data_IF_590917481062
#
_entry.id   IF_590917481062
#
_cell.length_a   1.000
_cell.length_b   1.000
_cell.length_c   1.000
_cell.angle_alpha   90.00
_cell.angle_beta   90.00
_cell.angle_gamma   90.00
#
_symmetry.space_group_name_H-M   'P 1'
#
loop_
_entity.id
_entity.type
_entity.pdbx_description
1 polymer ?
#
# COMPACT_ATOMS: atom_id res chain seq x y z
N UNK A 1 -3.01 -1.28 5.38
CA UNK A 1 -2.06 -2.02 4.74
C UNK A 1 -0.34 -1.61 4.80
N UNK A 2 0.53 -2.23 4.69
CA UNK A 2 1.78 -1.99 4.51
C UNK A 2 1.95 -2.15 2.78
N UNK A 3 3.47 -1.18 2.65
CA UNK A 3 3.71 -0.75 1.19
C UNK A 3 3.80 -2.26 0.52
N UNK A 4 4.75 -3.52 1.14
CA UNK A 4 4.34 -4.45 0.09
C UNK A 4 3.28 -5.32 0.38
N UNK A 5 2.60 -5.08 1.30
CA UNK A 5 1.03 -5.22 1.19
C UNK A 5 0.74 -5.08 -0.03
N UNK A 6 0.21 -3.71 -0.23
CA UNK A 6 0.06 -3.17 -1.12
C UNK A 6 0.37 -3.19 -2.63
N UNK A 7 1.61 -3.39 -2.55
CA UNK A 7 2.37 -3.84 -4.13
C UNK A 7 1.99 -5.24 -4.42
N UNK A 8 1.97 -6.34 -3.48
CA UNK A 8 1.83 -7.40 -4.11
C UNK A 8 0.12 -7.99 -4.17
N UNK A 9 -0.79 -6.97 -3.20
CA UNK A 9 -1.86 -7.35 -2.95
C UNK A 9 -2.39 -6.62 -4.84
N UNK A 10 -1.92 -5.83 -5.52
CA UNK A 10 -2.13 -5.68 -6.76
C UNK A 10 -2.13 -6.60 -8.03
N UNK A 11 -1.48 -7.26 -8.29
CA UNK A 11 -1.11 -8.66 -8.45
C UNK A 11 -2.26 -9.66 -8.45
N UNK A 12 -2.80 -9.72 -7.02
CA UNK A 12 -3.83 -10.78 -6.71
C UNK A 12 -4.90 -10.15 -7.36
N UNK A 13 -5.21 -8.61 -7.02
CA UNK A 13 -6.22 -8.03 -7.72
C UNK A 13 -6.60 -8.25 -9.27
N UNK A 14 -5.15 -7.78 -9.84
CA UNK A 14 -5.57 -7.99 -11.25
C UNK A 14 -5.54 -9.62 -11.56
N UNK A 15 -5.30 -10.51 -10.78
CA UNK A 15 -5.58 -11.98 -11.16
C UNK A 15 -6.75 -12.30 -10.50
N UNK A 16 -7.29 -12.25 -9.60
CA UNK A 16 -8.45 -12.13 -9.40
C UNK A 16 -9.84 -11.47 -10.36
N UNK A 17 -9.46 -10.47 -11.04
CA UNK A 17 -10.84 -9.88 -11.58
C UNK A 17 -10.31 -10.89 -13.46
N UNK A 18 -9.58 -11.42 -13.46
CA UNK A 18 -9.42 -11.89 -14.59
C UNK A 18 -10.29 -12.92 -14.66
N UNK A 19 -9.78 -13.73 -13.57
CA UNK A 19 -10.95 -15.13 -13.32
C UNK A 19 -12.39 -14.60 -13.19
N UNK A 20 -12.73 -13.79 -12.35
CA UNK A 20 -14.16 -13.09 -12.67
C UNK A 20 -14.40 -12.73 -13.59
N UNK A 21 -14.10 -12.12 -14.59
CA UNK A 21 -13.95 -11.58 -16.09
C UNK A 21 -14.28 -12.83 -16.63
N UNK A 22 -13.22 -13.78 -16.89
CA UNK A 22 -13.80 -15.07 -17.63
C UNK A 22 -15.06 -16.18 -16.79
N UNK A 23 -15.55 -15.43 -16.04
CA UNK A 23 -16.99 -16.42 -15.00
C UNK A 23 -15.97 -17.55 -14.33
N UNK A 24 -14.65 -17.47 -14.22
CA UNK A 24 -14.09 -19.05 -13.06
C UNK A 24 -14.09 -19.03 -11.74
N UNK A 25 -15.63 -18.56 -11.20
CA UNK A 25 -15.39 -18.11 -9.99
C UNK A 25 -15.43 -18.86 -8.96
N UNK A 26 -15.87 -20.60 -9.70
CA UNK A 26 -15.88 -21.26 -8.77
C UNK A 26 -14.37 -22.59 -8.69
N UNK A 27 -13.57 -21.24 -9.42
CA UNK A 27 -11.88 -22.10 -9.70
C UNK A 27 -11.46 -22.04 -8.20
N UNK A 28 -10.52 -23.07 -7.74
CA UNK A 28 -9.57 -22.75 -6.71
C UNK A 28 -9.26 -21.65 -6.47
N UNK A 29 -8.56 -21.46 -7.41
CA UNK A 29 -7.42 -20.36 -7.56
C UNK A 29 -8.40 -18.85 -6.85
N UNK A 30 -9.53 -18.85 -7.66
CA UNK A 30 -10.61 -17.93 -6.75
C UNK A 30 -11.01 -17.76 -5.24
N UNK A 31 -10.99 -18.94 -5.23
CA UNK A 31 -11.21 -19.00 -3.65
C UNK A 31 -10.13 -18.78 -2.62
N UNK A 32 -8.76 -19.09 -3.19
CA UNK A 32 -7.38 -18.59 -2.30
C UNK A 32 -7.28 -17.42 -2.70
N UNK A 33 -7.63 -16.89 -3.51
CA UNK A 33 -7.30 -15.16 -4.05
C UNK A 33 -8.53 -14.47 -3.09
N UNK A 34 -9.74 -14.79 -2.83
CA UNK A 34 -10.47 -14.70 -2.07
C UNK A 34 -9.71 -14.36 -0.16
N UNK A 35 -9.49 -15.83 0.52
CA UNK A 35 -8.85 -15.97 1.61
C UNK A 35 -7.70 -14.99 2.17
N UNK A 36 -6.91 -14.79 0.70
CA UNK A 36 -5.81 -13.80 0.71
C UNK A 36 -6.22 -12.04 1.04
N UNK A 37 -7.59 -11.76 0.19
CA UNK A 37 -8.20 -10.94 0.53
C UNK A 37 -8.76 -10.52 1.44
N UNK A 38 -9.49 -11.22 2.03
CA UNK A 38 -10.46 -11.41 3.63
C UNK A 38 -9.05 -10.71 4.74
N UNK A 39 -7.96 -11.62 4.50
CA UNK A 39 -7.00 -11.64 5.66
C UNK A 39 -6.08 -10.21 5.78
N UNK A 40 -6.24 -9.61 3.70
CA UNK A 40 -6.04 -8.26 3.97
C UNK A 40 -7.03 -7.55 4.76
N UNK A 41 -8.43 -7.43 4.57
CA UNK A 41 -9.21 -6.93 4.68
C UNK A 41 -9.27 -6.22 6.12
N UNK A 42 -9.23 -7.23 7.02
CA UNK A 42 -9.21 -7.59 8.54
C UNK A 42 -8.81 -6.58 9.31
N UNK A 43 -8.20 -5.16 8.56
CA UNK A 43 -7.10 -3.85 9.54
C UNK A 43 -7.77 -2.64 8.22
N UNK A 44 -9.11 -2.75 6.99
CA UNK A 44 -9.26 -2.30 6.70
C UNK A 44 -10.63 -1.53 6.72
N UNK A 45 -10.15 -0.95 8.13
CA UNK A 45 -11.27 -0.27 8.11
C UNK A 45 -11.27 1.28 8.66
N UNK A 46 -12.41 1.97 8.24
CA UNK A 46 -12.55 3.54 8.66
C UNK A 46 -13.31 4.25 7.65
N UNK A 47 -13.08 5.73 7.38
CA UNK A 47 -13.96 6.45 6.65
C UNK A 47 -13.03 7.73 5.77
N UNK A 48 -13.95 7.56 4.29
CA UNK A 48 -13.08 8.31 3.31
C UNK A 48 -14.09 9.27 3.11
N UNK A 49 -13.82 10.52 3.32
CA UNK A 49 -14.65 11.67 3.10
C UNK A 49 -14.43 11.77 0.91
N UNK A 50 -15.52 11.77 0.41
CA UNK A 50 -15.12 11.93 -1.10
C UNK A 50 -16.04 13.62 -1.54
N UNK A 51 -15.47 13.65 -2.43
CA UNK A 51 -16.20 15.05 -2.97
C UNK A 51 -16.27 14.64 -4.53
N UNK A 52 -17.90 14.74 -4.27
CA UNK A 52 -18.08 14.48 -5.93
C UNK A 52 -18.65 15.99 -6.94
N UNK A 53 -18.41 15.87 -7.62
CA UNK A 53 -18.56 17.26 -8.45
C UNK A 53 -18.14 17.10 -10.16
N UNK A 54 -19.49 16.70 -11.04
CA UNK A 54 -19.21 17.31 -12.70
C UNK A 54 -19.21 15.63 -13.22
N UNK A 55 -19.55 14.58 -12.80
CA UNK A 55 -18.85 13.47 -13.14
C UNK A 55 -17.69 12.88 -12.22
N UNK A 56 -16.75 13.70 -11.57
CA UNK A 56 -15.81 13.02 -11.04
C UNK A 56 -16.52 12.91 -9.18
N UNK A 57 -15.25 11.94 -8.79
CA UNK A 57 -15.21 11.54 -7.40
C UNK A 57 -13.49 12.09 -6.81
N UNK A 58 -13.85 12.78 -6.19
CA UNK A 58 -11.90 12.76 -5.24
C UNK A 58 -12.49 12.99 -3.58
N UNK A 59 -11.05 12.14 -3.28
CA UNK A 59 -11.30 11.41 -2.58
C UNK A 59 -10.50 13.07 -1.37
N UNK A 60 -10.85 13.46 -0.21
CA UNK A 60 -10.69 14.85 0.20
C UNK A 60 -10.30 14.08 1.85
N UNK A 61 -10.39 13.36 2.47
CA UNK A 61 -9.96 12.85 3.61
C UNK A 61 -10.11 11.38 4.01
N UNK A 62 -9.55 10.53 4.83
CA UNK A 62 -9.62 9.90 5.36
C UNK A 62 -9.33 9.56 7.16
N UNK A 63 -10.08 9.00 7.43
CA UNK A 63 -9.70 8.19 8.71
C UNK A 63 -9.61 6.95 8.98
N UNK A 64 -8.47 6.56 9.98
CA UNK A 64 -9.37 5.04 10.44
C UNK A 64 -8.42 5.10 11.93
N UNK A 65 -8.90 4.00 12.67
CA UNK A 65 -8.32 4.09 13.96
C UNK A 65 -7.30 2.55 13.67
N UNK A 66 -6.60 2.02 12.25
CA UNK A 66 -5.89 1.33 12.20
C UNK A 66 -5.06 2.17 11.13
N UNK A 67 -4.81 3.26 11.16
CA UNK A 67 -3.93 3.85 9.88
C UNK A 67 -2.86 3.95 10.38
N UNK A 68 -1.81 3.55 9.25
CA UNK A 68 -0.21 3.52 9.53
C UNK A 68 0.48 4.74 9.24
N UNK A 69 -0.65 5.55 8.76
CA UNK A 69 -0.07 7.16 8.98
C UNK A 69 0.12 7.80 10.46
N UNK A 70 1.52 8.48 10.73
CA UNK A 70 1.38 8.92 12.13
C UNK A 70 1.85 10.68 11.05
N UNK A 71 0.83 11.66 12.38
CA UNK A 71 0.94 12.62 11.66
C UNK A 71 2.89 13.55 12.40
N UNK A 72 2.96 12.99 13.18
CA UNK A 72 4.51 13.19 14.25
C UNK A 72 5.65 12.89 13.62
N UNK A 73 5.44 11.78 12.89
CA UNK A 73 6.60 11.14 12.17
C UNK A 73 6.71 11.37 10.78
N UNK A 74 5.72 12.18 10.66
CA UNK A 74 5.61 12.58 9.13
C UNK A 74 6.12 14.31 8.98
N UNK A 75 5.86 14.77 10.26
CA UNK A 75 6.21 16.24 10.45
C UNK A 75 7.42 16.88 10.53
N UNK A 76 7.74 18.06 10.01
CA UNK A 76 9.32 18.63 9.78
C UNK A 76 9.75 18.65 11.52
N UNK A 77 8.33 19.35 11.93
CA UNK A 77 8.82 20.25 13.31
C UNK A 77 9.02 19.12 14.78
N UNK A 78 8.98 18.04 14.64
CA UNK A 78 8.97 16.62 14.57
C UNK A 78 10.40 16.54 15.16
N UNK A 79 10.54 15.78 16.59
CA UNK A 79 12.17 14.85 16.58
C UNK A 79 11.62 13.77 16.67
N UNK A 80 10.20 13.07 16.48
CA UNK A 80 9.96 11.72 16.64
C UNK A 80 11.24 10.59 16.26
N UNK A 81 11.95 11.05 14.75
CA UNK A 81 13.22 10.23 13.82
C UNK A 81 14.26 10.48 14.16
N UNK A 82 15.08 10.24 14.69
CA UNK A 82 16.68 10.62 14.02
C UNK A 82 16.81 10.58 12.63
N UNK A 83 17.12 11.97 12.44
CA UNK A 83 17.31 12.08 10.98
C UNK A 83 18.48 11.52 9.99
N UNK A 84 19.43 11.59 11.71
CA UNK A 84 20.98 10.84 11.15
C UNK A 84 20.95 9.04 10.87
N UNK A 85 19.89 8.52 11.45
CA UNK A 85 19.32 6.90 10.68
C UNK A 85 19.14 7.23 8.85
N UNK A 86 19.14 7.74 8.87
CA UNK A 86 19.22 8.39 6.88
C UNK A 86 19.93 8.05 6.41
N UNK A 87 21.31 8.57 7.33
CA UNK A 87 22.80 8.80 5.78
C UNK A 87 23.04 7.00 5.81
N UNK A 88 23.02 6.11 7.19
CA UNK A 88 23.39 4.76 6.83
C UNK A 88 22.51 4.39 5.76
N UNK A 89 21.49 4.31 5.63
CA UNK A 89 20.19 3.28 4.60
C UNK A 89 20.24 4.38 3.42
N UNK A 90 20.96 5.33 3.41
CA UNK A 90 21.16 5.87 1.77
C UNK A 90 22.46 5.16 1.49
N UNK A 91 23.69 5.49 2.41
CA UNK A 91 24.45 4.54 1.74
C UNK A 91 24.57 2.98 1.39
N UNK A 92 23.72 2.43 1.99
CA UNK A 92 23.56 0.92 1.50
C UNK A 92 22.50 0.71 0.89
N UNK A 93 21.21 1.59 0.55
CA UNK A 93 20.29 1.50 -0.14
C UNK A 93 20.78 1.55 -1.73
N UNK A 94 21.66 2.19 -1.98
CA UNK A 94 22.34 2.92 -3.46
C UNK A 94 23.25 1.98 -3.46
N UNK A 95 23.55 1.38 -2.79
CA UNK A 95 24.79 0.73 -3.16
C UNK A 95 25.48 -0.01 -4.54
N UNK A 96 24.59 -0.91 -4.81
CA UNK A 96 24.66 -1.63 -6.27
C UNK A 96 24.96 -0.88 -7.16
N UNK A 97 24.09 0.14 -7.35
CA UNK A 97 24.07 1.37 -8.04
C UNK A 97 25.35 2.09 -8.13
N UNK A 98 25.50 1.97 -7.14
CA UNK A 98 27.19 3.10 -7.06
C UNK A 98 28.70 1.92 -7.76
N UNK A 99 28.23 0.43 -7.34
CA UNK A 99 28.87 -0.23 -8.07
C UNK A 99 28.83 -0.40 -9.15
N UNK A 100 27.70 -0.54 -9.42
CA UNK A 100 27.46 -0.24 -11.23
C UNK A 100 28.21 0.80 -12.17
N UNK A 101 28.20 2.18 -11.64
CA UNK A 101 28.91 3.02 -12.20
C UNK A 101 30.45 3.39 -12.10
N UNK A 102 31.07 2.71 -11.53
CA UNK A 102 32.58 2.09 -10.86
C UNK A 102 33.01 1.53 -12.28
N UNK A 103 31.89 0.65 -12.68
CA UNK A 103 31.94 -0.49 -13.79
C UNK A 103 32.29 1.01 -15.13
#
# INVERSE_FOLDING_TARGET
>A
LTRDELRFKAMVDDAWSELAYKGLVDEPLYGDLNAFIDKTQVRVTGSVKVKLYKGSAKVVARSSGFALYSAELSSFDSSTIDQKDAEGFCKYHGFQARMFKKL
#
